data_IF_132024780174
#
_entry.id   IF_132024780174
#
_cell.length_a   1.000
_cell.length_b   1.000
_cell.length_c   1.000
_cell.angle_alpha   90.00
_cell.angle_beta   90.00
_cell.angle_gamma   90.00
#
_symmetry.space_group_name_H-M   'P 1'
#
loop_
_entity.id
_entity.type
_entity.pdbx_description
1 polymer ?
#
# COMPACT_ATOMS: atom_id res chain seq x y z
N UNK A 1 51.97 16.46 11.17
CA UNK A 1 50.81 16.83 10.22
C UNK A 1 50.68 18.16 10.49
N UNK A 2 51.03 19.50 9.22
CA UNK A 2 50.40 20.32 9.75
C UNK A 2 48.94 20.81 9.79
N UNK A 3 48.29 21.57 10.20
CA UNK A 3 46.80 21.63 10.31
C UNK A 3 46.13 22.38 9.63
N UNK A 4 46.81 22.81 8.29
CA UNK A 4 46.36 23.17 6.84
C UNK A 4 46.39 21.99 6.14
N UNK A 5 46.88 20.77 6.07
CA UNK A 5 46.92 19.86 5.61
C UNK A 5 45.52 18.96 6.47
N UNK A 6 45.27 18.95 7.62
CA UNK A 6 44.32 18.02 8.43
C UNK A 6 42.90 18.90 7.34
N UNK A 7 42.88 20.31 7.32
CA UNK A 7 41.55 21.03 7.09
C UNK A 7 41.18 21.03 5.32
N UNK A 8 42.75 20.92 4.51
CA UNK A 8 42.57 20.06 3.43
C UNK A 8 42.26 18.79 3.08
N UNK A 9 42.85 18.05 3.93
CA UNK A 9 42.00 16.88 3.86
C UNK A 9 40.75 16.42 4.76
N UNK A 10 40.27 17.31 5.38
CA UNK A 10 38.78 16.97 6.05
C UNK A 10 38.06 17.78 4.90
N UNK A 11 38.40 18.98 4.24
CA UNK A 11 38.03 19.36 3.01
C UNK A 11 37.58 18.67 1.64
N UNK A 12 38.26 17.40 1.40
CA UNK A 12 38.34 16.15 0.02
C UNK A 12 37.41 15.29 0.59
N UNK A 13 37.46 15.06 1.66
CA UNK A 13 36.49 13.79 2.27
C UNK A 13 35.01 14.67 3.25
N UNK A 14 34.94 15.45 3.05
CA UNK A 14 33.60 16.10 3.37
C UNK A 14 32.52 15.96 2.53
N UNK A 15 31.03 15.62 2.34
CA UNK A 15 30.24 15.23 1.44
C UNK A 15 30.14 16.39 0.59
N UNK A 16 30.82 17.55 0.46
CA UNK A 16 30.57 18.89 -0.47
C UNK A 16 31.78 18.76 -1.43
N UNK A 17 32.44 17.87 -1.22
CA UNK A 17 33.70 17.72 -2.28
C UNK A 17 33.02 16.32 -3.19
N UNK A 18 32.05 15.83 -2.45
CA UNK A 18 31.58 14.35 -3.43
C UNK A 18 30.23 14.96 -3.76
N UNK A 19 29.68 15.85 -3.79
CA UNK A 19 28.40 16.35 -4.40
C UNK A 19 28.71 16.24 -5.75
N UNK A 20 27.63 15.68 -6.86
CA UNK A 20 27.47 15.36 -7.96
C UNK A 20 26.15 16.11 -8.05
N UNK A 21 26.00 16.22 -9.38
CA UNK A 21 24.76 16.74 -10.38
C UNK A 21 23.21 15.82 -9.49
N UNK A 22 23.62 14.24 -9.49
CA UNK A 22 22.14 13.48 -9.65
C UNK A 22 22.14 13.39 -7.92
N UNK A 23 23.04 13.42 -7.60
CA UNK A 23 22.73 13.53 -5.84
C UNK A 23 22.17 15.03 -5.23
N UNK A 24 22.57 16.18 -5.98
CA UNK A 24 21.48 17.36 -5.58
C UNK A 24 20.40 17.31 -6.09
N UNK A 25 19.85 16.64 -7.22
CA UNK A 25 18.45 16.31 -7.46
C UNK A 25 17.95 15.33 -6.64
N UNK A 26 18.48 14.00 -6.45
CA UNK A 26 17.80 13.60 -5.13
C UNK A 26 17.89 13.86 -4.18
N UNK A 27 18.42 15.12 -3.67
CA UNK A 27 18.25 15.85 -2.42
C UNK A 27 17.16 16.50 -2.54
N UNK A 28 16.87 17.50 -3.19
CA UNK A 28 16.11 18.42 -3.64
C UNK A 28 14.42 17.35 -4.01
N UNK A 29 14.46 16.23 -4.58
CA UNK A 29 13.29 15.14 -4.34
C UNK A 29 12.87 14.61 -2.93
N UNK A 30 14.01 14.33 -2.15
CA UNK A 30 13.82 14.29 -0.65
C UNK A 30 13.25 15.51 -0.27
N UNK A 31 13.74 16.59 -0.03
CA UNK A 31 12.97 17.54 0.29
C UNK A 31 12.04 18.10 0.07
N UNK A 32 11.50 17.48 -1.43
CA UNK A 32 9.87 17.74 -2.26
C UNK A 32 8.76 16.78 -0.98
N UNK A 33 9.88 15.30 -0.93
CA UNK A 33 8.93 14.72 -0.26
C UNK A 33 8.47 15.30 1.30
N UNK A 34 10.19 15.62 2.12
CA UNK A 34 9.91 15.85 3.28
C UNK A 34 8.28 16.60 3.06
N UNK A 35 8.49 18.17 2.30
CA UNK A 35 7.39 19.18 2.21
C UNK A 35 5.95 18.26 2.23
N UNK A 36 5.81 17.44 1.38
CA UNK A 36 4.37 16.92 1.14
C UNK A 36 4.49 15.71 2.56
N UNK A 37 4.71 15.32 3.28
CA UNK A 37 4.66 14.62 4.12
C UNK A 37 4.72 15.63 5.53
N UNK A 38 5.33 16.26 5.70
CA UNK A 38 5.17 17.57 6.52
C UNK A 38 3.88 18.74 6.59
N UNK A 39 4.15 19.27 5.62
CA UNK A 39 2.99 20.57 5.31
C UNK A 39 2.18 19.92 4.66
N UNK A 40 1.80 18.95 3.70
CA UNK A 40 0.53 18.73 2.89
C UNK A 40 0.01 17.10 3.56
N UNK A 41 1.07 16.73 4.78
CA UNK A 41 0.50 15.50 5.67
C UNK A 41 -0.36 14.36 5.01
N UNK A 42 0.91 14.10 3.54
CA UNK A 42 0.31 12.83 2.54
C UNK A 42 1.37 11.49 3.71
N UNK A 43 0.27 10.72 3.68
CA UNK A 43 0.85 9.49 4.60
C UNK A 43 2.68 9.69 5.39
N UNK A 44 1.79 10.59 6.12
CA UNK A 44 3.02 11.49 6.97
C UNK A 44 3.63 9.89 7.74
N UNK A 45 3.30 9.19 8.17
CA UNK A 45 3.97 7.92 8.86
C UNK A 45 5.39 7.10 8.26
N UNK A 46 4.63 6.93 6.99
CA UNK A 46 5.90 6.49 6.06
C UNK A 46 6.21 7.31 5.11
N UNK A 47 5.85 8.19 4.34
CA UNK A 47 6.56 9.14 3.42
C UNK A 47 7.60 9.57 4.46
N UNK A 48 7.34 10.28 5.47
CA UNK A 48 8.67 11.18 6.49
C UNK A 48 9.70 10.29 6.59
N UNK A 49 9.70 8.79 6.76
CA UNK A 49 10.78 8.30 6.82
C UNK A 49 11.94 7.70 5.51
N UNK A 50 10.69 7.46 4.58
CA UNK A 50 11.27 7.17 2.71
C UNK A 50 12.29 8.68 2.78
N UNK A 51 11.45 10.07 2.55
CA UNK A 51 11.83 11.31 2.53
C UNK A 51 13.62 11.35 3.09
N UNK A 52 13.64 10.70 4.57
CA UNK A 52 14.73 10.87 4.86
C UNK A 52 15.28 10.11 4.81
N UNK A 53 15.50 8.64 4.30
CA UNK A 53 16.14 7.81 4.04
C UNK A 53 16.87 7.85 2.41
N UNK A 54 15.73 8.50 1.90
CA UNK A 54 16.31 9.05 0.40
C UNK A 54 17.33 10.01 0.26
N UNK A 55 16.78 11.13 1.20
CA UNK A 55 18.39 12.32 1.08
C UNK A 55 19.41 11.28 2.32
N UNK A 56 19.64 10.39 3.35
CA UNK A 56 20.51 10.17 3.71
C UNK A 56 21.58 9.02 2.67
N UNK A 57 21.33 8.64 1.67
CA UNK A 57 21.71 7.68 1.09
C UNK A 57 22.02 8.18 -0.36
N UNK A 58 21.49 9.75 -0.51
CA UNK A 58 22.26 10.49 -1.40
C UNK A 58 23.68 11.23 -1.16
N UNK A 59 23.81 11.23 0.27
CA UNK A 59 24.71 12.44 0.88
C UNK A 59 26.25 11.47 0.80
N UNK A 60 27.13 11.96 -0.34
CA UNK A 60 28.20 11.81 -0.45
C UNK A 60 28.90 11.01 0.80
N UNK A 61 30.37 9.94 0.89
CA UNK A 61 30.96 9.51 1.11
C UNK A 61 30.71 8.91 2.40
N UNK A 62 28.90 8.21 2.61
CA UNK A 62 28.91 8.46 4.16
C UNK A 62 28.87 6.47 4.31
N UNK A 63 29.34 5.52 3.56
CA UNK A 63 28.99 4.20 3.25
C UNK A 63 28.17 3.58 3.90
N UNK A 64 26.48 4.23 4.42
CA UNK A 64 25.68 4.03 4.43
C UNK A 64 24.92 2.62 3.86
N UNK A 65 24.50 2.91 2.83
CA UNK A 65 24.89 1.24 1.96
C UNK A 65 25.65 0.35 1.48
N UNK A 66 27.26 0.89 1.78
CA UNK A 66 28.29 -0.62 1.70
C UNK A 66 28.11 -1.51 2.90
N UNK A 67 29.02 -2.53 2.61
CA UNK A 67 28.96 -3.86 3.40
C UNK A 67 28.79 -3.76 4.66
N UNK A 68 27.76 -3.89 5.59
CA UNK A 68 28.43 -3.41 6.57
C UNK A 68 27.53 -2.24 7.15
N UNK A 69 27.22 -1.48 6.13
CA UNK A 69 26.82 -0.02 6.90
C UNK A 69 25.20 -0.61 7.33
N UNK A 70 25.21 0.93 8.35
CA UNK A 70 23.50 0.51 8.95
C UNK A 70 22.40 0.26 7.61
N UNK A 71 22.28 1.25 6.78
CA UNK A 71 21.08 1.14 6.27
C UNK A 71 21.16 -0.09 5.32
N UNK A 72 22.26 -0.73 4.87
CA UNK A 72 22.32 -1.85 4.11
C UNK A 72 21.83 -2.89 5.00
N UNK A 73 22.51 -3.05 6.61
CA UNK A 73 22.04 -3.97 7.52
C UNK A 73 20.35 -3.90 7.39
N UNK A 74 19.94 -3.00 7.77
CA UNK A 74 18.66 -2.63 8.37
C UNK A 74 17.72 -3.06 6.51
N UNK A 75 18.61 -2.69 5.58
CA UNK A 75 17.57 -3.65 4.48
C UNK A 75 17.90 -4.84 4.03
N UNK A 76 18.06 -5.70 4.94
CA UNK A 76 18.13 -7.48 4.86
C UNK A 76 16.73 -7.27 5.38
N UNK A 77 16.31 -6.58 6.38
CA UNK A 77 13.98 -6.46 6.34
C UNK A 77 13.34 -6.29 5.27
N UNK A 78 13.89 -6.00 4.60
CA UNK A 78 13.29 -5.33 3.26
C UNK A 78 13.70 -6.56 1.98
N UNK A 79 14.58 -7.02 2.25
CA UNK A 79 15.30 -7.91 0.83
C UNK A 79 14.69 -9.52 1.35
N UNK A 80 14.37 -9.48 3.12
CA UNK A 80 13.93 -10.67 3.30
C UNK A 80 12.31 -10.85 4.25
N UNK A 81 11.64 -9.55 3.79
CA UNK A 81 10.24 -9.26 3.67
C UNK A 81 9.98 -9.66 4.95
N UNK A 82 11.06 -9.25 5.82
CA UNK A 82 10.32 -9.56 7.25
C UNK A 82 9.44 -7.86 7.90
N UNK A 83 10.15 -6.94 7.37
CA UNK A 83 9.49 -5.74 7.44
C UNK A 83 8.21 -5.96 7.01
N UNK A 84 7.52 -5.95 5.55
CA UNK A 84 6.14 -5.78 5.01
C UNK A 84 5.18 -6.93 6.39
N UNK A 85 6.02 -8.18 6.13
CA UNK A 85 5.30 -9.48 6.65
C UNK A 85 4.73 -8.46 8.47
N UNK A 86 5.75 -7.94 8.84
CA UNK A 86 5.40 -7.81 10.85
C UNK A 86 4.53 -6.22 10.11
N UNK A 87 4.42 -5.64 9.37
CA UNK A 87 3.42 -4.64 8.85
C UNK A 87 1.78 -5.60 9.17
N UNK A 88 1.67 -6.24 7.90
CA UNK A 88 0.45 -7.44 8.08
C UNK A 88 0.33 -7.45 9.16
N UNK A 89 0.58 -8.12 10.22
CA UNK A 89 0.62 -8.20 11.62
C UNK A 89 -0.32 -7.28 11.95
N UNK A 90 0.13 -5.95 11.90
CA UNK A 90 -0.15 -4.85 12.50
C UNK A 90 -1.62 -3.91 12.18
N UNK A 91 -1.52 -4.35 11.12
CA UNK A 91 -2.66 -4.46 9.84
C UNK A 91 -3.78 -5.13 10.13
N UNK A 92 -3.72 -6.85 10.60
CA UNK A 92 -4.55 -7.58 11.23
C UNK A 92 -5.12 -7.33 12.41
N UNK A 93 -4.56 -6.92 13.01
CA UNK A 93 -4.52 -6.77 14.25
C UNK A 93 -5.90 -4.91 14.81
N UNK A 94 -5.51 -4.14 13.76
CA UNK A 94 -6.17 -2.99 13.60
C UNK A 94 -7.26 -3.52 13.10
N UNK A 95 -7.52 -4.10 12.27
CA UNK A 95 -8.73 -4.68 10.97
C UNK A 95 -10.00 -5.43 11.91
N UNK A 96 -10.88 -4.74 11.64
CA UNK A 96 -12.34 -5.41 11.96
C UNK A 96 -12.93 -5.93 10.68
N UNK A 97 -12.80 -7.35 10.96
CA UNK A 97 -13.86 -7.89 9.73
C UNK A 97 -15.08 -8.25 9.83
N UNK A 98 -15.88 -7.56 10.67
CA UNK A 98 -17.34 -7.66 11.40
C UNK A 98 -18.14 -6.95 9.39
N UNK A 99 -17.73 -5.69 9.68
CA UNK A 99 -18.29 -5.54 8.09
C UNK A 99 -18.46 -6.35 6.80
N UNK A 100 -17.06 -6.88 6.67
CA UNK A 100 -16.88 -8.28 5.94
C UNK A 100 -18.15 -9.35 6.06
N UNK A 101 -17.56 -9.49 6.99
CA UNK A 101 -18.61 -11.06 7.55
C UNK A 101 -20.10 -10.80 7.43
N UNK A 102 -20.68 -9.79 7.73
CA UNK A 102 -21.73 -9.41 7.85
C UNK A 102 -22.40 -9.39 6.21
N UNK A 103 -21.76 -8.77 5.42
CA UNK A 103 -21.97 -8.99 3.71
C UNK A 103 -21.18 -9.26 3.13
N UNK A 104 -21.01 -10.78 2.78
CA UNK A 104 -20.07 -11.85 2.13
C UNK A 104 -19.50 -11.10 0.56
N UNK A 105 -20.61 -10.53 -0.26
CA UNK A 105 -20.97 -10.60 -1.39
C UNK A 105 -20.22 -9.04 -1.52
N UNK A 106 -19.88 -8.30 -0.49
CA UNK A 106 -18.97 -7.33 -0.92
C UNK A 106 -17.63 -7.59 -1.09
N UNK A 107 -17.17 -8.88 -0.91
CA UNK A 107 -15.66 -8.99 -0.97
C UNK A 107 -16.07 -9.69 -2.37
N UNK A 108 -16.38 -9.64 -3.30
CA UNK A 108 -16.46 -9.68 -4.96
C UNK A 108 -15.85 -8.16 -5.28
N UNK A 109 -16.24 -6.96 -4.53
CA UNK A 109 -15.81 -5.89 -5.11
C UNK A 109 -14.38 -5.48 -4.56
N UNK A 110 -14.32 -6.09 -3.68
CA UNK A 110 -12.65 -6.18 -3.54
C UNK A 110 -11.66 -6.88 -4.39
N UNK A 111 -12.15 -8.02 -5.20
CA UNK A 111 -11.86 -8.74 -5.94
C UNK A 111 -11.90 -8.23 -7.66
N UNK A 112 -12.93 -7.28 -7.97
CA UNK A 112 -13.18 -6.45 -9.22
C UNK A 112 -12.03 -5.53 -8.86
N UNK A 113 -11.80 -4.74 -7.77
CA UNK A 113 -11.14 -3.07 -8.01
C UNK A 113 -9.88 -3.70 -8.22
N UNK A 114 -9.08 -5.23 -8.08
CA UNK A 114 -8.06 -5.30 -8.65
C UNK A 114 -7.96 -5.76 -10.06
N UNK A 115 -8.87 -4.41 -10.75
CA UNK A 115 -8.67 -4.65 -12.20
C UNK A 115 -7.38 -4.23 -13.05
N UNK A 116 -7.13 -2.82 -11.78
CA UNK A 116 -6.24 -1.74 -11.72
C UNK A 116 -5.26 -2.22 -12.13
N UNK A 117 -4.59 -3.88 -11.29
CA UNK A 117 -3.46 -4.64 -10.99
C UNK A 117 -3.32 -4.52 -12.41
N UNK A 118 -4.21 -5.54 -13.55
CA UNK A 118 -4.23 -6.16 -14.24
C UNK A 118 -3.62 -4.97 -15.43
N UNK A 119 -4.77 -4.04 -15.70
CA UNK A 119 -4.43 -3.11 -16.52
C UNK A 119 -2.47 -2.17 -16.70
N UNK A 120 -2.34 -2.70 -15.02
CA UNK A 120 -1.23 -1.36 -15.03
C UNK A 120 -0.01 -2.89 -15.90
N UNK A 121 0.07 -4.11 -15.23
CA UNK A 121 0.92 -5.48 -15.99
C UNK A 121 0.64 -5.42 -17.56
N UNK A 122 -0.14 -5.21 -18.00
CA UNK A 122 -0.91 -5.05 -19.51
C UNK A 122 0.05 -4.01 -19.97
N UNK A 123 -0.42 -2.75 -19.57
CA UNK A 123 0.22 -1.79 -19.82
C UNK A 123 2.12 -1.82 -19.41
N UNK A 124 2.47 -2.67 -18.48
CA UNK A 124 3.75 -2.09 -18.49
C UNK A 124 5.02 -2.93 -19.52
N UNK A 125 4.01 -3.93 -20.03
CA UNK A 125 4.86 -4.87 -20.49
C UNK A 125 4.89 -4.46 -21.91
N UNK A 126 3.28 -3.57 -22.70
CA UNK A 126 3.26 -3.35 -23.74
C UNK A 126 4.65 -1.89 -23.93
N UNK A 127 4.85 -1.16 -22.64
CA UNK A 127 5.90 -0.08 -22.72
C UNK A 127 7.36 -0.72 -22.57
N UNK A 128 7.47 -1.73 -22.77
CA UNK A 128 8.66 -2.38 -22.71
C UNK A 128 9.32 -3.14 -21.42
N UNK A 129 8.63 -2.90 -19.98
CA UNK A 129 9.03 -3.35 -18.75
C UNK A 129 9.02 -5.31 -19.14
N UNK A 130 9.85 -5.83 -18.61
CA UNK A 130 9.69 -7.65 -18.15
C UNK A 130 8.61 -8.37 -17.55
N UNK A 131 8.32 -9.35 -17.62
CA UNK A 131 6.95 -9.51 -16.99
C UNK A 131 7.11 -9.95 -15.39
N UNK A 132 8.07 -9.93 -14.76
CA UNK A 132 8.63 -9.70 -13.29
C UNK A 132 8.20 -7.96 -12.95
N UNK A 133 9.08 -7.24 -13.96
CA UNK A 133 9.00 -6.09 -13.66
C UNK A 133 7.86 -5.43 -13.45
N UNK A 134 6.86 -5.78 -14.55
CA UNK A 134 5.36 -5.51 -14.78
C UNK A 134 4.47 -5.78 -14.09
N UNK A 135 4.85 -7.16 -13.62
CA UNK A 135 4.28 -7.87 -12.14
C UNK A 135 4.34 -7.01 -11.01
N UNK A 136 5.66 -6.73 -10.50
CA UNK A 136 5.36 -5.42 -9.30
C UNK A 136 5.18 -4.25 -9.78
N UNK A 137 5.21 -3.71 -11.03
CA UNK A 137 4.59 -2.29 -11.40
C UNK A 137 3.52 -2.60 -11.06
N UNK A 138 2.41 -3.55 -11.95
CA UNK A 138 1.34 -4.32 -11.46
C UNK A 138 0.35 -3.87 -9.99
N UNK A 139 1.15 -4.59 -9.33
CA UNK A 139 0.75 -4.77 -8.03
C UNK A 139 0.32 -2.70 -6.95
N UNK A 140 0.71 -2.12 -7.81
CA UNK A 140 0.64 -0.30 -7.20
C UNK A 140 -0.90 -0.37 -7.40
N UNK A 141 -1.11 -1.09 -8.45
CA UNK A 141 -3.02 -0.56 -8.45
C UNK A 141 -3.70 -1.36 -7.48
N UNK A 142 -2.98 -2.44 -6.83
CA UNK A 142 -3.49 -2.68 -5.34
C UNK A 142 -3.82 -1.44 -4.56
N UNK A 143 -3.05 -0.71 -4.76
CA UNK A 143 -3.04 0.59 -3.37
C UNK A 143 -2.79 0.32 -2.63
N UNK A 144 -1.80 -1.00 -2.18
CA UNK A 144 -1.21 -1.76 -0.56
C UNK A 144 0.22 -1.85 -0.84
N UNK A 145 0.82 -0.41 -0.17
CA UNK A 145 1.86 -0.75 -0.50
C UNK A 145 3.12 -1.36 0.49
N UNK A 146 2.54 -2.24 1.82
CA UNK A 146 2.89 -3.57 2.02
C UNK A 146 3.25 -4.13 1.20
N UNK A 147 2.03 -4.86 0.69
CA UNK A 147 2.54 -5.59 -0.48
C UNK A 147 3.25 -5.37 -1.76
N UNK A 148 2.83 -4.19 -1.92
CA UNK A 148 3.89 -3.88 -3.07
C UNK A 148 4.94 -3.57 -3.28
N UNK A 149 5.92 -3.40 -1.69
CA UNK A 149 7.13 -3.86 -1.59
C UNK A 149 7.26 -4.96 -0.96
N UNK A 150 6.76 -5.87 -0.80
CA UNK A 150 6.79 -7.55 -0.66
C UNK A 150 6.70 -7.92 -2.30
N UNK A 151 6.16 -7.47 -2.95
CA UNK A 151 6.58 -8.06 -4.65
C UNK A 151 7.13 -7.84 -5.30
N UNK A 152 7.59 -6.71 -4.51
CA UNK A 152 8.99 -5.93 -6.14
C UNK A 152 10.19 -6.02 -5.09
N UNK A 153 10.48 -6.39 -3.84
CA UNK A 153 11.69 -6.78 -3.07
C UNK A 153 11.93 -8.82 -3.83
N UNK A 154 11.11 -9.25 -4.06
CA UNK A 154 11.36 -10.52 -4.78
C UNK A 154 11.86 -10.44 -6.45
N UNK A 155 10.35 -9.72 -7.13
CA UNK A 155 10.57 -9.35 -8.15
C UNK A 155 11.45 -8.39 -9.36
N UNK A 156 11.66 -7.20 -8.92
CA UNK A 156 11.80 -6.20 -9.27
C UNK A 156 13.21 -5.39 -8.57
N UNK A 157 14.12 -5.85 -7.71
CA UNK A 157 14.55 -4.88 -6.17
C UNK A 157 15.13 -3.49 -7.41
N UNK A 158 15.85 -3.35 -8.17
CA UNK A 158 15.98 -2.71 -8.96
C UNK A 158 15.19 -1.21 -8.55
N UNK A 159 14.00 -1.27 -9.26
CA UNK A 159 12.96 -0.17 -9.20
C UNK A 159 11.69 -0.18 -7.96
N UNK A 160 12.53 -0.74 -6.92
CA UNK A 160 11.81 -1.12 -5.64
C UNK A 160 11.37 0.76 -5.14
N UNK A 161 12.28 1.31 -5.30
CA UNK A 161 12.18 2.47 -4.75
C UNK A 161 11.24 3.45 -5.47
N UNK A 162 10.70 3.05 -6.95
CA UNK A 162 10.17 3.87 -7.81
C UNK A 162 8.73 3.19 -7.36
N UNK A 163 8.75 1.91 -7.54
CA UNK A 163 7.23 1.64 -7.33
C UNK A 163 6.67 1.44 -5.40
N UNK A 164 7.77 1.67 -4.79
CA UNK A 164 7.17 1.91 -3.14
C UNK A 164 6.81 4.01 -3.09
N UNK A 165 7.91 4.40 -3.77
CA UNK A 165 6.84 6.01 -4.01
C UNK A 165 6.08 6.22 -4.63
N UNK A 166 5.62 5.87 -5.87
CA UNK A 166 4.28 5.41 -6.85
C UNK A 166 3.29 5.15 -5.84
N UNK A 167 3.40 4.18 -5.04
CA UNK A 167 2.52 3.38 -4.30
C UNK A 167 1.95 4.31 -2.88
N UNK A 168 2.76 4.54 -1.82
CA UNK A 168 2.59 5.48 -1.13
C UNK A 168 1.70 7.06 -1.44
N UNK A 169 2.48 7.36 -2.71
CA UNK A 169 2.67 8.78 -2.45
C UNK A 169 0.68 8.37 -3.49
N UNK A 170 0.08 7.31 -4.24
CA UNK A 170 -1.10 7.27 -4.91
C UNK A 170 -2.18 6.88 -3.50
N UNK A 171 -1.49 6.27 -2.61
CA UNK A 171 -2.25 6.04 -1.53
C UNK A 171 -2.46 7.13 -0.83
N UNK A 172 -2.14 8.57 -0.53
CA UNK A 172 -2.14 9.94 -0.25
C UNK A 172 -3.26 10.30 -1.40
N UNK A 173 -3.10 9.86 -2.60
CA UNK A 173 -4.10 10.92 -3.18
C UNK A 173 -5.46 10.10 -3.29
N UNK A 174 -5.67 9.28 -3.18
CA UNK A 174 -7.22 8.08 -2.96
C UNK A 174 -8.13 9.57 -2.76
N UNK A 175 -8.55 10.76 -1.71
CA UNK A 175 -9.34 11.51 -1.89
C UNK A 175 -9.45 12.30 -3.27
N UNK A 176 -8.46 12.77 -4.18
CA UNK A 176 -8.30 13.33 -5.06
C UNK A 176 -8.63 12.61 -6.32
N UNK A 177 -8.20 11.48 -6.10
CA UNK A 177 -8.30 10.42 -7.66
C UNK A 177 -9.78 9.74 -7.50
N UNK A 178 -10.53 9.49 -6.50
CA UNK A 178 -11.38 8.50 -6.74
C UNK A 178 -12.52 9.38 -6.91
N UNK A 179 -12.68 10.61 -6.35
CA UNK A 179 -14.05 11.56 -6.26
C UNK A 179 -14.41 11.62 -7.77
N UNK A 180 -13.37 12.13 -9.07
CA UNK A 180 -13.74 12.75 -9.90
C UNK A 180 -14.34 11.04 -10.63
N UNK A 181 -13.84 9.96 -10.39
CA UNK A 181 -13.92 8.64 -10.87
C UNK A 181 -15.22 8.19 -10.49
N UNK A 182 -15.52 8.37 -9.43
CA UNK A 182 -16.98 8.29 -8.45
C UNK A 182 -17.46 8.93 -9.45
N UNK A 183 -17.86 10.25 -9.35
CA UNK A 183 -18.89 11.28 -10.27
C UNK A 183 -18.81 11.03 -12.03
N UNK A 184 -18.42 10.05 -12.01
CA UNK A 184 -18.14 10.27 -13.74
C UNK A 184 -19.38 9.03 -13.73
N UNK A 185 -19.30 7.97 -13.07
CA UNK A 185 -19.52 6.56 -13.20
C UNK A 185 -20.92 5.86 -12.31
N UNK A 186 -21.48 6.97 -11.86
CA UNK A 186 -22.27 6.80 -10.80
C UNK A 186 -23.41 7.94 -11.22
N UNK A 187 -24.79 7.87 -10.86
CA UNK A 187 -25.84 9.41 -10.60
C UNK A 187 -25.77 9.67 -9.40
N UNK A 188 -26.57 10.89 -9.22
CA UNK A 188 -26.66 11.40 -7.73
C UNK A 188 -28.29 10.65 -6.54
N UNK A 189 -28.41 9.81 -7.93
CA UNK A 189 -29.61 9.34 -6.85
C UNK A 189 -29.39 8.02 -6.67
N UNK A 190 -28.09 6.97 -7.37
CA UNK A 190 -27.27 6.37 -7.03
C UNK A 190 -26.71 6.42 -5.56
N UNK A 191 -25.90 7.35 -5.34
CA UNK A 191 -25.45 8.23 -4.19
C UNK A 191 -26.01 8.04 -3.11
N UNK A 192 -27.21 8.68 -3.00
CA UNK A 192 -28.28 9.11 -1.88
C UNK A 192 -29.21 7.69 -1.59
N UNK A 193 -28.64 6.75 -2.27
CA UNK A 193 -29.32 4.86 -1.50
C UNK A 193 -28.35 5.11 -0.09
N UNK A 194 -29.83 4.71 0.65
CA UNK A 194 -28.95 4.51 2.17
C UNK A 194 -28.83 2.27 2.18
N UNK A 195 -27.96 2.33 2.47
CA UNK A 195 -27.64 0.76 2.71
C UNK A 195 -28.23 0.33 3.65
N UNK A 196 -29.02 -0.66 3.83
CA UNK A 196 -29.34 -1.34 4.95
C UNK A 196 -28.23 -1.59 5.99
N UNK A 197 -28.93 -1.67 7.71
CA UNK A 197 -27.89 -2.00 8.93
C UNK A 197 -27.55 -3.32 8.44
N UNK A 198 -26.49 -3.59 8.77
CA UNK A 198 -25.53 -4.66 8.24
C UNK A 198 -25.68 -5.85 9.91
N UNK A 199 -26.07 -6.95 9.51
CA UNK A 199 -26.53 -8.47 10.16
C UNK A 199 -25.38 -8.38 11.67
N UNK A 200 -25.70 -8.54 12.72
CA UNK A 200 -24.86 -8.97 13.96
C UNK A 200 -23.86 -10.03 13.32
N UNK A 201 -22.78 -9.99 13.70
CA UNK A 201 -21.75 -11.17 13.52
C UNK A 201 -21.08 -11.72 14.86
N UNK A 202 -21.09 -13.06 15.11
CA UNK A 202 -21.18 -13.44 15.82
C UNK A 202 -19.59 -13.62 16.72
N UNK A 203 -19.20 -13.69 18.22
CA UNK A 203 -17.87 -13.68 18.68
C UNK A 203 -17.30 -15.03 17.52
N UNK A 204 -17.97 -15.85 17.98
CA UNK A 204 -17.68 -17.14 17.10
C UNK A 204 -17.25 -17.66 16.01
N UNK A 205 -17.61 -16.75 15.05
CA UNK A 205 -17.71 -16.19 13.57
C UNK A 205 -16.14 -15.46 13.02
N UNK A 206 -16.44 -14.33 14.11
CA UNK A 206 -15.15 -13.54 14.17
C UNK A 206 -13.63 -14.04 14.42
N UNK A 207 -13.89 -15.09 15.29
CA UNK A 207 -12.83 -15.93 15.78
C UNK A 207 -12.75 -17.34 14.54
N UNK A 208 -13.47 -17.81 14.24
CA UNK A 208 -13.26 -18.68 13.22
C UNK A 208 -12.95 -18.28 11.67
N UNK A 209 -12.89 -17.31 11.26
CA UNK A 209 -12.69 -16.35 10.10
C UNK A 209 -11.80 -16.98 9.88
N UNK A 210 -10.44 -15.98 10.60
CA UNK A 210 -8.82 -16.08 10.37
C UNK A 210 -8.69 -17.41 10.54
N UNK A 211 -9.12 -18.59 10.94
CA UNK A 211 -8.42 -19.41 10.80
C UNK A 211 -8.82 -20.71 9.89
N UNK A 212 -10.08 -20.59 9.57
CA UNK A 212 -10.36 -20.81 8.32
C UNK A 212 -10.08 -20.17 7.05
N UNK A 213 -9.91 -18.86 7.27
CA UNK A 213 -8.91 -17.79 6.15
C UNK A 213 -7.51 -18.76 5.86
N UNK A 214 -6.59 -18.48 6.97
CA UNK A 214 -5.29 -18.61 6.80
C UNK A 214 -5.45 -20.44 5.99
N UNK A 215 -5.63 -21.27 6.87
CA UNK A 215 -5.85 -22.76 6.54
C UNK A 215 -6.40 -22.81 4.76
N UNK A 216 -7.56 -22.17 4.46
CA UNK A 216 -8.07 -22.10 3.19
C UNK A 216 -7.24 -21.35 2.53
N UNK A 217 -6.83 -20.30 2.37
CA UNK A 217 -5.67 -19.67 1.30
C UNK A 217 -4.67 -20.45 1.12
N UNK A 218 -4.19 -21.08 2.43
CA UNK A 218 -2.89 -22.04 2.61
C UNK A 218 -2.65 -23.47 1.60
N UNK A 219 -3.55 -23.45 2.05
CA UNK A 219 -4.12 -25.25 0.90
C UNK A 219 -3.97 -24.74 -0.39
N UNK A 220 -4.43 -23.18 -0.97
CA UNK A 220 -4.85 -23.24 -2.35
C UNK A 220 -3.67 -22.46 -3.02
N UNK A 221 -3.39 -21.44 -2.00
CA UNK A 221 -2.29 -20.26 -2.61
C UNK A 221 -1.36 -20.15 -1.41
N UNK A 222 -0.20 -21.33 -1.22
CA UNK A 222 0.95 -21.40 0.06
C UNK A 222 1.53 -20.06 0.08
N UNK A 223 2.10 -19.67 -1.53
CA UNK A 223 3.02 -18.31 -1.55
C UNK A 223 2.09 -16.98 -1.31
N UNK A 224 1.27 -17.10 -0.56
CA UNK A 224 0.25 -16.29 0.03
C UNK A 224 -0.10 -16.31 1.36
N UNK A 225 0.34 -17.26 1.99
CA UNK A 225 0.74 -17.16 3.86
C UNK A 225 1.70 -16.48 4.67
N UNK A 226 2.26 -16.11 3.87
CA UNK A 226 3.61 -15.59 4.52
C UNK A 226 2.70 -13.74 5.08
N UNK A 227 1.55 -13.32 3.89
CA UNK A 227 0.86 -12.03 3.91
C UNK A 227 -0.23 -12.50 4.51
N UNK A 228 -0.87 -13.28 4.15
CA UNK A 228 -2.35 -13.99 4.64
C UNK A 228 -2.18 -14.02 6.30
N UNK A 229 -1.74 -15.06 6.38
CA UNK A 229 -2.06 -15.56 7.54
C UNK A 229 -1.08 -14.77 8.31
N UNK A 230 -0.17 -14.05 8.54
CA UNK A 230 0.59 -12.96 9.41
C UNK A 230 -1.03 -12.33 9.48
N UNK A 231 -1.46 -11.79 8.70
CA UNK A 231 -2.69 -10.82 8.93
C UNK A 231 -3.56 -11.38 9.51
N UNK A 232 -3.60 -12.25 9.90
CA UNK A 232 -4.85 -13.22 10.15
C UNK A 232 -4.56 -13.66 11.49
N UNK A 233 -3.23 -14.00 11.66
CA UNK A 233 -2.87 -13.89 13.05
C UNK A 233 -3.14 -12.62 13.90
N UNK A 234 -2.61 -11.60 13.70
CA UNK A 234 -3.21 -10.39 13.96
C UNK A 234 -4.12 -10.00 14.03
N UNK A 235 -4.96 -10.42 13.34
CA UNK A 235 -6.91 -10.26 13.60
C UNK A 235 -6.62 -11.38 14.87
N UNK A 236 -6.57 -12.55 14.78
CA UNK A 236 -6.58 -13.55 15.94
C UNK A 236 -6.32 -13.06 17.10
N UNK A 237 -5.69 -12.21 17.66
CA UNK A 237 -4.97 -11.06 18.55
C UNK A 237 -6.32 -10.04 18.77
N UNK A 238 -6.92 -9.65 17.89
CA UNK A 238 -7.74 -8.56 18.29
C UNK A 238 -8.86 -9.50 18.86
N UNK A 239 -9.37 -10.56 18.14
CA UNK A 239 -10.73 -11.08 18.11
C UNK A 239 -10.51 -11.92 19.42
N UNK A 240 -9.73 -12.58 20.02
CA UNK A 240 -9.53 -13.14 21.18
C UNK A 240 -9.83 -13.16 21.98
N UNK A 241 -9.29 -11.78 22.42
CA UNK A 241 -9.61 -10.88 23.59
C UNK A 241 -8.83 -11.78 24.85
N UNK A 242 -8.16 -12.40 24.84
CA UNK A 242 -7.08 -13.29 25.62
C UNK A 242 -6.14 -12.61 25.61
N UNK A 243 -5.80 -11.75 24.37
CA UNK A 243 -3.90 -11.30 24.37
C UNK A 243 -3.91 -10.42 24.06
N UNK A 244 -4.87 -9.40 25.14
CA UNK A 244 -5.11 -7.71 24.52
C UNK A 244 -3.71 -6.67 25.08
N UNK A 245 -2.70 -7.38 26.04
CA UNK A 245 -1.11 -7.22 25.41
C UNK A 245 -0.38 -7.28 23.87
N UNK A 246 -0.66 -8.13 23.47
CA UNK A 246 -0.18 -8.36 22.11
C UNK A 246 -1.00 -7.86 21.73
N UNK A 247 -2.32 -7.68 21.30
CA UNK A 247 -2.77 -7.02 20.13
C UNK A 247 -2.48 -5.64 19.97
N UNK A 248 -2.48 -5.02 21.21
CA UNK A 248 -1.76 -3.47 21.23
C UNK A 248 -0.84 -3.55 21.27
N UNK A 249 0.18 -4.67 21.80
CA UNK A 249 1.46 -4.06 20.83
C UNK A 249 2.08 -4.05 19.17
N UNK A 250 1.20 -4.90 18.76
CA UNK A 250 1.37 -5.40 17.32
C UNK A 250 0.67 -4.08 16.67
N UNK A 251 -0.81 -3.28 17.13
CA UNK A 251 -1.27 -2.41 16.47
C UNK A 251 -0.54 -0.69 16.96
N UNK A 252 0.31 -1.11 18.19
CA UNK A 252 0.88 0.27 17.94
C UNK A 252 2.76 0.29 18.38
N UNK A 253 3.28 -0.30 18.98
CA UNK A 253 4.49 -0.29 18.97
C UNK A 253 5.20 -0.50 18.10
N UNK A 254 4.65 -1.98 17.69
CA UNK A 254 5.79 -3.37 16.61
C UNK A 254 5.27 -2.16 15.39
N UNK A 255 4.13 -1.67 15.24
CA UNK A 255 3.76 -1.60 13.83
C UNK A 255 4.63 -0.17 13.59
N UNK A 256 4.90 0.69 14.53
CA UNK A 256 5.67 2.01 14.83
C UNK A 256 7.33 1.52 14.33
N UNK A 257 7.50 1.03 14.99
CA UNK A 257 8.99 0.59 15.09
C UNK A 257 9.35 0.07 13.68
N UNK A 258 8.46 -1.03 13.29
CA UNK A 258 8.63 -1.48 11.99
C UNK A 258 8.29 -0.87 10.72
N UNK A 259 7.43 0.36 11.06
CA UNK A 259 7.41 1.46 10.06
C UNK A 259 8.40 2.40 9.89
N UNK A 260 8.96 2.46 10.60
CA UNK A 260 10.57 3.73 10.96
C UNK A 260 11.51 2.72 9.96
N UNK A 261 11.70 1.60 10.48
CA UNK A 261 12.57 0.75 9.55
C UNK A 261 12.45 0.70 7.94
N UNK A 262 11.34 0.46 7.88
CA UNK A 262 10.91 0.19 6.41
C UNK A 262 10.75 1.44 5.76
N UNK A 263 10.12 2.59 6.01
CA UNK A 263 10.15 3.69 5.49
C UNK A 263 11.95 3.91 5.05
N UNK A 264 12.57 3.86 6.13
CA UNK A 264 14.07 4.43 6.19
C UNK A 264 14.48 3.85 5.21
N UNK A 265 14.53 2.21 5.23
CA UNK A 265 14.85 1.51 4.11
C UNK A 265 14.91 1.65 2.24
N UNK A 266 13.30 2.37 2.37
CA UNK A 266 12.29 1.80 1.20
C UNK A 266 13.37 3.44 0.61
N UNK A 267 13.31 4.11 1.65
CA UNK A 267 14.32 5.43 0.99
C UNK A 267 16.05 5.26 0.97
N UNK A 268 16.48 4.35 1.45
CA UNK A 268 17.63 3.55 0.81
C UNK A 268 17.83 3.12 -0.29
N UNK A 269 16.73 2.70 -0.81
CA UNK A 269 16.95 2.62 -2.40
C UNK A 269 16.59 3.62 -3.28
N UNK A 270 16.57 4.61 -2.48
CA UNK A 270 16.38 5.56 -3.86
C UNK A 270 17.48 6.50 -4.09
N UNK A 271 18.42 5.42 -4.61
CA UNK A 271 20.28 6.45 -5.07
C UNK A 271 19.68 6.69 -6.02
N UNK A 272 20.43 7.77 -6.30
CA UNK A 272 20.10 8.65 -7.80
C UNK A 272 20.35 7.83 -8.69
N UNK A 273 21.04 7.13 -8.71
CA UNK A 273 21.05 5.61 -10.26
C UNK A 273 20.51 5.15 -10.71
N UNK A 274 19.44 4.32 -9.80
CA UNK A 274 18.17 3.70 -9.53
C UNK A 274 16.88 4.43 -9.99
N UNK A 275 17.01 5.57 -9.33
CA UNK A 275 15.81 6.50 -8.96
C UNK A 275 15.60 7.41 -10.31
N UNK A 276 16.44 7.94 -10.44
CA UNK A 276 16.52 9.08 -11.92
C UNK A 276 16.38 8.79 -13.07
N UNK A 277 15.66 7.51 -13.46
CA UNK A 277 15.91 7.16 -14.64
C UNK A 277 14.36 6.87 -15.37
N UNK A 278 13.98 7.37 -16.46
CA UNK A 278 13.26 7.28 -17.29
C UNK A 278 11.62 6.00 -17.21
N UNK A 279 12.26 4.82 -16.56
CA UNK A 279 11.56 3.81 -16.41
C UNK A 279 11.31 4.25 -14.74
N UNK A 280 11.42 4.98 -13.98
CA UNK A 280 10.71 5.57 -12.69
C UNK A 280 9.53 6.21 -12.92
N UNK A 281 9.89 7.48 -14.04
CA UNK A 281 8.55 8.24 -14.41
C UNK A 281 7.37 7.09 -15.26
N UNK A 282 7.63 6.64 -15.85
CA UNK A 282 7.05 5.51 -16.23
C UNK A 282 6.20 4.65 -15.45
N UNK A 283 7.02 4.07 -14.43
CA UNK A 283 6.10 3.61 -12.87
C UNK A 283 5.38 4.50 -12.59
N UNK A 284 5.59 5.65 -12.57
CA UNK A 284 5.16 7.03 -11.51
C UNK A 284 3.29 6.83 -12.37
N UNK A 285 4.11 7.26 -13.91
CA UNK A 285 2.52 7.47 -14.87
C UNK A 285 1.69 5.90 -14.85
N UNK A 286 2.36 4.81 -14.75
CA UNK A 286 1.45 3.88 -14.69
C UNK A 286 0.73 3.39 -13.41
N UNK A 287 1.46 3.85 -12.41
CA UNK A 287 0.58 3.11 -10.93
C UNK A 287 -0.47 4.70 -10.57
N UNK A 288 -0.57 5.92 -11.37
CA UNK A 288 -1.75 6.60 -11.48
C UNK A 288 -3.19 5.87 -12.53
N UNK A 289 -2.47 5.31 -13.13
CA UNK A 289 -3.48 4.58 -14.53
C UNK A 289 -3.83 3.47 -13.99
N UNK A 290 -3.33 2.91 -13.20
CA UNK A 290 -3.67 1.66 -12.19
C UNK A 290 -4.73 2.14 -11.48
N UNK A 291 -3.97 2.90 -10.37
CA UNK A 291 -5.52 3.16 -9.40
C UNK A 291 -6.79 3.68 -9.92
N UNK A 292 -6.66 4.80 -10.83
CA UNK A 292 -7.69 5.08 -11.45
C UNK A 292 -8.65 3.63 -12.33
N UNK A 293 -7.84 2.68 -12.44
CA UNK A 293 -8.58 1.60 -13.03
C UNK A 293 -8.96 0.55 -12.10
N UNK A 294 -9.03 0.91 -10.99
CA UNK A 294 -8.72 -0.39 -9.47
C UNK A 294 -10.33 0.57 -9.33
N UNK A 295 -9.84 1.91 -9.00
CA UNK A 295 -11.41 2.81 -8.25
C UNK A 295 -12.52 2.12 -9.56
N UNK A 296 -11.91 2.40 -11.22
CA UNK A 296 -13.27 2.34 -12.18
C UNK A 296 -14.19 0.79 -12.59
N UNK A 297 -13.12 -0.40 -11.39
CA UNK A 297 -13.57 -1.65 -11.80
C UNK A 297 -13.75 -1.59 -10.55
N UNK A 298 -13.87 -1.26 -9.43
CA UNK A 298 -14.76 -2.11 -7.87
C UNK A 298 -16.37 -0.78 -8.34
N UNK A 299 -16.52 0.13 -9.35
CA UNK A 299 -17.88 1.03 -9.17
C UNK A 299 -18.11 0.09 -10.37
N UNK A 300 -17.41 -0.13 -11.53
CA UNK A 300 -18.35 -0.85 -12.44
C UNK A 300 -18.91 -1.86 -11.61
N UNK A 301 -18.22 -3.04 -10.81
CA UNK A 301 -18.93 -3.81 -10.25
C UNK A 301 -19.68 -3.76 -9.06
N UNK A 302 -19.72 -2.24 -8.43
CA UNK A 302 -20.94 -1.94 -7.96
C UNK A 302 -22.14 -1.25 -8.44
N UNK A 303 -21.99 -1.14 -10.02
CA UNK A 303 -23.08 -0.96 -10.73
C UNK A 303 -23.84 -2.06 -11.22
N UNK A 304 -23.14 -3.25 -11.45
CA UNK A 304 -23.83 -4.52 -11.82
C UNK A 304 -24.26 -5.17 -10.01
N UNK A 305 -23.85 -5.00 -8.99
CA UNK A 305 -24.45 -5.50 -7.85
C UNK A 305 -25.68 -4.08 -7.63
N UNK A 306 -25.43 -2.79 -7.66
CA UNK A 306 -26.58 -2.14 -7.62
C UNK A 306 -27.92 -2.84 -8.68
N UNK A 307 -27.70 -3.24 -9.79
CA UNK A 307 -28.25 -3.66 -10.44
C UNK A 307 -29.34 -5.12 -10.36
N UNK A 308 -28.81 -6.28 -9.96
CA UNK A 308 -28.91 -7.40 -9.18
C UNK A 308 -29.58 -7.30 -7.97
N UNK A 309 -29.19 -6.57 -7.34
CA UNK A 309 -29.63 -6.06 -6.12
C UNK A 309 -31.22 -5.62 -6.29
N UNK A 310 -31.32 -4.60 -7.48
CA UNK A 310 -32.88 -4.32 -7.36
C UNK A 310 -32.66 -3.07 -6.77
N UNK A 311 -31.52 -2.43 -6.60
CA UNK A 311 -31.38 -1.07 -6.14
C UNK A 311 -31.02 -1.22 -4.31
N UNK A 312 -30.59 -2.06 -4.14
CA UNK A 312 -30.21 -1.74 -2.46
C UNK A 312 -28.75 -1.73 -2.04
N UNK A 313 -27.66 -1.76 -3.08
CA UNK A 313 -26.26 -2.34 -3.17
C UNK A 313 -26.06 -0.30 -3.82
N UNK A 314 -25.47 0.25 -2.84
CA UNK A 314 -25.30 1.74 -3.17
C UNK A 314 -23.66 1.28 -3.96
N UNK A 315 -23.37 1.97 -4.89
CA UNK A 315 -22.15 1.45 -6.14
C UNK A 315 -21.13 2.31 -5.33
N UNK A 316 -21.17 3.46 -4.30
CA UNK A 316 -19.74 3.84 -4.02
C UNK A 316 -18.88 3.21 -3.56
N UNK A 317 -19.39 1.97 -2.65
CA UNK A 317 -18.61 1.38 -1.64
C UNK A 317 -17.69 0.11 -2.41
N UNK A 318 -18.15 -0.50 -4.01
CA UNK A 318 -17.29 -0.73 -4.82
C UNK A 318 -15.96 0.47 -4.69
N UNK A 319 -16.08 1.87 -4.96
CA UNK A 319 -14.86 2.58 -5.15
C UNK A 319 -13.59 2.04 -3.67
N UNK A 320 -14.79 1.35 -2.84
CA UNK A 320 -13.76 1.59 -1.68
C UNK A 320 -13.25 0.22 -1.30
N UNK A 321 -13.36 -0.81 -2.73
CA UNK A 321 -12.70 -2.03 -2.68
C UNK A 321 -11.15 -1.99 -3.39
N UNK A 322 -10.60 -0.50 -3.23
CA UNK A 322 -9.59 -0.44 -3.79
C UNK A 322 -8.80 -0.27 -2.13
N UNK A 323 -7.71 -0.63 -1.82
CA UNK A 323 -7.03 -1.43 -0.28
C UNK A 323 -6.46 -0.54 0.30
N UNK A 324 -6.81 1.22 0.20
CA UNK A 324 -6.26 1.93 1.06
C UNK A 324 -7.27 2.22 2.37
N UNK A 325 -6.59 1.60 2.95
CA UNK A 325 -7.47 1.23 4.63
C UNK A 325 -7.09 2.65 5.28
N UNK A 326 -8.03 3.34 5.84
CA UNK A 326 -9.52 3.13 5.53
C UNK A 326 -9.92 3.80 4.91
N UNK A 327 -8.62 4.61 4.31
CA UNK A 327 -9.15 6.10 3.85
C UNK A 327 -10.21 5.61 2.04
N UNK A 328 -9.74 4.91 1.37
CA UNK A 328 -11.16 4.56 0.38
C UNK A 328 -12.20 4.53 0.89
N UNK A 329 -12.65 4.15 1.99
CA UNK A 329 -13.84 3.35 2.59
C UNK A 329 -14.07 5.44 3.37
N UNK A 330 -13.73 5.97 3.67
CA UNK A 330 -13.53 7.74 3.93
C UNK A 330 -14.07 8.13 2.73
N UNK A 331 -13.63 8.19 1.93
CA UNK A 331 -13.66 8.85 0.54
C UNK A 331 -15.17 8.70 -0.12
N UNK A 332 -15.55 7.31 -0.03
CA UNK A 332 -16.86 6.90 -0.08
C UNK A 332 -17.62 7.72 0.81
N UNK A 333 -17.78 7.40 2.13
CA UNK A 333 -18.44 8.37 2.45
C UNK A 333 -18.68 9.68 2.61
N UNK A 334 -17.84 10.31 2.27
CA UNK A 334 -17.72 11.93 2.26
C UNK A 334 -18.51 11.83 1.06
N UNK A 335 -18.07 10.97 -0.21
CA UNK A 335 -18.67 11.74 -1.44
C UNK A 335 -20.32 10.84 -1.79
N UNK A 336 -20.70 9.89 -0.57
CA UNK A 336 -22.26 9.81 -0.48
C UNK A 336 -22.86 10.44 0.44
N UNK A 337 -21.64 11.06 1.82
CA UNK A 337 -22.50 12.93 2.54
C UNK A 337 -23.15 14.01 1.24
N UNK A 338 -22.24 14.00 0.39
CA UNK A 338 -22.33 15.28 -0.20
C UNK A 338 -23.36 15.00 -0.93
N UNK A 339 -23.83 13.75 -1.61
CA UNK A 339 -25.29 13.31 -2.12
C UNK A 339 -26.56 13.61 -1.18
N UNK A 340 -26.06 12.94 0.18
CA UNK A 340 -27.06 12.85 1.17
C UNK A 340 -26.76 12.77 2.31
N UNK A 341 -26.61 14.41 3.41
CA UNK A 341 -25.75 14.35 4.38
C UNK A 341 -26.23 13.14 5.40
N UNK A 342 -27.46 12.41 5.44
CA UNK A 342 -28.49 11.32 6.73
C UNK A 342 -27.33 9.98 5.63
N UNK A 343 -26.73 9.68 4.97
CA UNK A 343 -26.27 8.55 4.50
C UNK A 343 -24.62 7.85 5.22
N UNK A 344 -24.56 7.30 5.71
CA UNK A 344 -23.69 6.01 6.40
C UNK A 344 -23.07 5.18 6.04
N UNK A 345 -21.90 5.49 4.85
CA UNK A 345 -21.65 4.26 3.91
C UNK A 345 -20.69 3.43 4.75
N UNK A 346 -19.76 4.24 5.62
CA UNK A 346 -18.18 4.16 6.51
C UNK A 346 -17.98 2.82 6.73
N UNK A 347 -19.47 2.00 7.42
CA UNK A 347 -19.44 0.94 8.29
C UNK A 347 -19.80 -0.15 6.79
N UNK A 348 -20.40 0.27 5.88
CA UNK A 348 -20.65 -0.53 4.65
C UNK A 348 -19.55 -0.98 3.72
N UNK A 349 -19.03 0.17 3.71
CA UNK A 349 -17.53 0.59 2.62
C UNK A 349 -16.23 -0.02 3.21
N UNK A 350 -16.14 -0.11 4.64
CA UNK A 350 -15.05 -0.93 5.59
C UNK A 350 -14.95 -2.42 4.97
N UNK A 351 -16.18 -3.05 4.45
CA UNK A 351 -16.22 -4.65 3.78
C UNK A 351 -15.73 -4.69 2.60
N UNK A 352 -15.58 -3.85 1.72
CA UNK A 352 -14.84 -4.17 0.37
C UNK A 352 -13.14 -3.41 0.47
N UNK A 353 -12.68 -2.57 1.68
CA UNK A 353 -11.98 -2.21 1.46
C UNK A 353 -10.73 -2.86 1.91
N UNK A 354 -11.04 -4.16 3.25
CA UNK A 354 -10.52 -5.22 4.03
C UNK A 354 -10.31 -6.05 3.03
N UNK A 355 -11.44 -6.49 1.64
CA UNK A 355 -11.48 -7.62 0.99
C UNK A 355 -9.98 -6.89 -0.60
N UNK A 356 -10.34 -5.53 -0.59
CA UNK A 356 -9.10 -4.79 -1.31
C UNK A 356 -7.72 -5.44 -1.28
N UNK A 357 -7.53 -5.17 0.30
CA UNK A 357 -6.17 -5.84 1.21
C UNK A 357 -5.99 -7.52 0.68
N UNK A 358 -7.08 -8.27 0.82
CA UNK A 358 -6.87 -9.52 0.65
C UNK A 358 -6.63 -9.79 -0.47
N UNK A 359 -7.16 -9.02 -1.34
CA UNK A 359 -7.21 -9.60 -3.35
C UNK A 359 -6.13 -9.05 -3.69
N UNK A 360 -5.77 -7.61 -3.01
CA UNK A 360 -4.13 -7.65 -3.09
C UNK A 360 -2.56 -8.50 -2.80
N UNK A 361 -3.20 -9.06 -1.73
CA UNK A 361 -2.31 -10.30 -1.07
C UNK A 361 -2.45 -11.27 -1.94
N UNK A 362 -3.91 -11.91 -2.18
CA UNK A 362 -3.84 -12.96 -3.09
C UNK A 362 -3.08 -13.23 -4.49
N UNK A 363 -3.73 -11.53 -5.33
CA UNK A 363 -2.90 -11.08 -6.54
C UNK A 363 -1.53 -11.24 -6.56
N UNK A 364 -1.01 -11.02 -5.56
CA UNK A 364 0.79 -10.81 -5.25
C UNK A 364 1.09 -12.52 -4.96
N UNK A 365 0.48 -13.28 -4.63
CA UNK A 365 0.63 -14.35 -4.51
C UNK A 365 0.09 -15.44 -5.20
N UNK A 366 -0.74 -14.92 -6.28
CA UNK A 366 -0.61 -15.45 -8.05
C UNK A 366 0.70 -15.17 -8.86
N UNK A 367 1.18 -13.75 -8.40
CA UNK A 367 2.06 -13.66 -9.89
C UNK A 367 3.11 -14.47 -8.95
N UNK A 368 3.67 -14.60 -7.63
CA UNK A 368 4.72 -15.09 -7.24
C UNK A 368 4.67 -16.47 -7.76
N UNK A 369 3.45 -17.20 -7.57
CA UNK A 369 3.88 -18.52 -7.85
C UNK A 369 3.40 -18.88 -9.14
N UNK A 370 3.43 -17.64 -10.12
CA UNK A 370 3.08 -18.08 -11.51
C UNK A 370 4.61 -17.55 -12.58
N UNK A 371 5.47 -16.46 -11.81
CA UNK A 371 6.56 -15.95 -12.22
C UNK A 371 8.07 -16.52 -11.38
N UNK A 372 8.04 -16.77 -10.18
CA UNK A 372 8.90 -17.25 -9.24
C UNK A 372 9.93 -18.30 -10.01
#
# INVERSE_FOLDING_TARGET
>A
MNLVNSILSMAKISGFAGLNLESVIMLLVGGILLYLAIVKKYEPLLLLPIAFGAILVNLPFTGLMEEGGFLNILSFGIHHELFPILIFMGIGAMTDFGPLLANPITFLLGAAAQLGVFVAIIGAVLIGFDIREAAAIGIIGGADGPTSIYLAAKMAPKILGAIAVAAYSYMSLVPLIQPPIMKMFTTREQRKIVMKQLRPVSKKEKILFPIICTIFVGLILPASVPIIGIMMLGNLFRESMVVNRLSDTAQNELINIVTIFLGTCVGATMQAEYFLTVETIKIIILGLIAFAFSTFGGILFGQILYKISGGKINPLIGAAGVSAVPMAARVAQKVGQQANPRNFLLMHAMGPNVAGVIGTAVAAGVMLTLLQ
#
